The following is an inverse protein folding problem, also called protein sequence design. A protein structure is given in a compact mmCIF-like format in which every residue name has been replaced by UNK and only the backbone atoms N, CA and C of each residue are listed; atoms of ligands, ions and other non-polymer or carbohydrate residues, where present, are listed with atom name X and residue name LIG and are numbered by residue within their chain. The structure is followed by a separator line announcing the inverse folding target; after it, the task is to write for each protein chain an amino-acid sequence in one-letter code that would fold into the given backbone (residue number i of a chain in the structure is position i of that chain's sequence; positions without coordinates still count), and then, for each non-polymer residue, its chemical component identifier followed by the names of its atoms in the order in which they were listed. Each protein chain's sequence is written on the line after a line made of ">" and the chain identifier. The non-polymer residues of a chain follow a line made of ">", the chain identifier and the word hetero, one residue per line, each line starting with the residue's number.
data_IF_929975323178
#
_entry.id   IF_929975323178
#
_cell.length_a   1.000
_cell.length_b   1.000
_cell.length_c   1.000
_cell.angle_alpha   90.00
_cell.angle_beta   90.00
_cell.angle_gamma   90.00
#
_symmetry.space_group_name_H-M   'P 1'
#
loop_
_entity.id
_entity.type
_entity.pdbx_description
1 polymer ?
#
# COMPACT_ATOMS: atom_id res chain seq x y z
N UNK A 1 -12.52 1.98 10.70
CA UNK A 1 -12.14 0.55 11.62
C UNK A 1 -13.22 -0.59 10.77
N UNK A 2 -12.49 -1.64 10.24
CA UNK A 2 -13.21 -2.64 9.40
C UNK A 2 -14.01 -3.60 10.41
N UNK A 3 -14.17 -2.96 11.58
CA UNK A 3 -14.74 -3.71 12.93
C UNK A 3 -14.39 -5.30 12.99
N UNK A 4 -13.21 -5.71 12.88
CA UNK A 4 -12.75 -7.24 12.83
C UNK A 4 -12.05 -7.25 14.40
N UNK A 5 -12.43 -7.89 15.36
CA UNK A 5 -11.40 -8.25 16.69
C UNK A 5 -10.42 -8.68 16.03
N UNK A 6 -9.48 -7.60 16.81
CA UNK A 6 -7.78 -7.34 16.92
C UNK A 6 -7.55 -6.40 15.86
N UNK A 7 -7.53 -5.36 15.85
CA UNK A 7 -7.14 -4.58 14.78
C UNK A 7 -5.97 -3.91 15.22
N UNK A 8 -5.23 -3.86 14.26
CA UNK A 8 -3.92 -2.99 14.64
C UNK A 8 -4.12 -2.49 13.44
N UNK A 9 -2.72 -1.28 13.76
CA UNK A 9 -2.22 -0.36 12.47
C UNK A 9 -2.15 -0.82 11.17
N UNK A 10 -1.30 -2.25 11.14
CA UNK A 10 -1.15 -3.06 9.60
C UNK A 10 -2.35 -3.62 9.64
N UNK A 11 -3.00 -4.31 10.10
CA UNK A 11 -4.38 -4.58 9.86
C UNK A 11 -5.06 -3.27 9.01
N UNK A 12 -5.69 -2.46 9.94
CA UNK A 12 -6.50 -1.48 9.27
C UNK A 12 -5.91 -0.94 7.89
N UNK A 13 -4.35 -0.69 7.90
CA UNK A 13 -3.87 -0.05 6.67
C UNK A 13 -3.52 -0.60 5.57
N UNK A 14 -3.30 -2.21 5.49
CA UNK A 14 -2.85 -3.08 4.65
C UNK A 14 -4.07 -4.62 4.44
N UNK A 15 -4.24 -4.83 5.72
CA UNK A 15 -4.86 -6.41 5.37
C UNK A 15 -6.64 -5.96 5.21
N UNK A 16 -7.05 -4.99 5.92
CA UNK A 16 -8.35 -3.97 5.80
C UNK A 16 -9.04 -4.96 4.53
N UNK A 17 -10.47 -5.33 4.25
CA UNK A 17 -10.82 -5.60 3.21
C UNK A 17 -10.64 -4.44 2.06
N UNK A 18 -11.20 -3.15 2.68
CA UNK A 18 -11.37 -1.93 2.16
C UNK A 18 -9.79 -1.18 2.04
N UNK A 19 -8.78 -1.19 2.86
CA UNK A 19 -7.87 -1.06 2.12
C UNK A 19 -6.48 -1.70 1.22
N UNK A 20 -6.65 -3.31 1.58
CA UNK A 20 -6.62 -3.78 0.60
C UNK A 20 -6.95 -4.03 -0.72
N UNK A 21 -8.29 -3.22 -1.08
CA UNK A 21 -8.65 -3.08 -2.37
C UNK A 21 -8.18 -1.89 -3.30
N UNK A 22 -8.14 -0.73 -2.20
CA UNK A 22 -7.30 0.81 -2.40
C UNK A 22 -5.86 0.67 -3.17
N UNK A 23 -5.12 -0.17 -2.12
CA UNK A 23 -4.14 -1.04 -2.47
C UNK A 23 -3.74 -1.56 -3.90
N UNK A 24 -4.69 -2.24 -4.20
CA UNK A 24 -4.93 -3.44 -5.61
C UNK A 24 -5.01 -2.57 -6.57
N UNK A 25 -5.85 -1.41 -6.11
CA UNK A 25 -6.56 -0.40 -7.58
C UNK A 25 -5.05 0.33 -7.94
N UNK A 26 -4.41 1.30 -6.52
CA UNK A 26 -2.97 1.52 -7.22
C UNK A 26 -1.87 0.83 -7.83
N UNK A 27 -1.62 -0.58 -7.31
CA UNK A 27 -0.92 -1.16 -7.98
C UNK A 27 -1.22 -1.85 -9.10
N UNK A 28 -2.35 -1.60 -9.55
CA UNK A 28 -3.16 -2.24 -10.80
C UNK A 28 -2.87 -1.00 -12.12
N UNK A 29 -2.96 0.04 -10.96
CA UNK A 29 -2.64 1.44 -12.22
C UNK A 29 -0.98 1.75 -12.94
N UNK A 30 -0.43 1.47 -11.73
CA UNK A 30 1.06 1.52 -11.73
C UNK A 30 1.71 0.43 -12.62
N UNK A 31 0.90 -0.74 -12.72
CA UNK A 31 1.25 -1.90 -13.94
C UNK A 31 1.96 -3.10 -13.30
N UNK A 32 1.73 -2.75 -11.60
CA UNK A 32 3.09 -3.58 -10.41
C UNK A 32 1.96 -5.03 -10.07
N UNK A 33 3.14 -6.10 -10.34
CA UNK A 33 2.36 -7.33 -9.38
C UNK A 33 3.10 -6.94 -8.09
N UNK A 34 2.65 -7.63 -6.90
CA UNK A 34 2.53 -7.02 -5.93
C UNK A 34 1.89 -7.82 -4.15
N UNK A 35 2.95 -8.29 -3.72
CA UNK A 35 2.21 -9.03 -2.63
C UNK A 35 2.21 -8.23 -0.98
N UNK A 36 1.33 -8.19 -0.81
CA UNK A 36 1.13 -7.57 0.43
C UNK A 36 2.06 -8.08 1.93
N UNK A 37 2.78 -7.07 2.10
CA UNK A 37 3.76 -7.24 2.94
C UNK A 37 2.93 -7.32 4.43
N UNK A 38 3.83 -7.78 5.60
CA UNK A 38 3.03 -7.92 6.96
C UNK A 38 2.60 -6.72 7.69
N UNK A 39 3.56 -6.22 7.51
CA UNK A 39 3.50 -4.62 8.15
C UNK A 39 3.85 -3.16 7.22
N UNK A 40 3.29 -2.13 8.04
CA UNK A 40 3.48 -0.66 6.91
C UNK A 40 4.50 -0.58 7.13
N UNK A 41 5.17 -0.65 7.88
CA UNK A 41 6.87 -0.19 8.02
C UNK A 41 7.68 -0.93 6.78
N UNK A 42 7.36 -2.37 6.75
CA UNK A 42 7.86 -3.21 5.90
C UNK A 42 7.59 -2.71 4.40
N UNK A 43 6.06 -2.42 3.98
CA UNK A 43 5.54 -1.71 2.80
C UNK A 43 6.39 -0.63 2.23
N UNK A 44 6.34 0.37 3.15
CA UNK A 44 7.04 1.65 3.14
C UNK A 44 8.96 1.65 2.64
N UNK A 45 9.30 0.76 3.23
CA UNK A 45 10.76 0.32 2.87
C UNK A 45 10.67 -0.58 1.40
N UNK A 46 9.91 -1.49 1.10
CA UNK A 46 9.79 -2.27 -0.12
C UNK A 46 8.91 -0.83 -1.23
N UNK A 47 8.37 -0.08 -0.55
CA UNK A 47 7.88 1.18 -1.33
C UNK A 47 8.84 2.25 -2.17
N UNK A 48 9.88 2.80 -1.25
CA UNK A 48 10.99 3.39 -1.79
C UNK A 48 12.28 2.90 -2.39
N UNK A 49 12.06 1.16 -2.13
CA UNK A 49 12.97 0.33 -2.91
C UNK A 49 13.16 0.51 -4.36
N UNK A 50 11.25 -0.04 -4.67
CA UNK A 50 10.87 -0.70 -5.87
C UNK A 50 10.44 0.01 -6.80
N UNK A 51 10.35 1.65 -7.08
CA UNK A 51 10.32 2.09 -8.38
C UNK A 51 10.93 3.49 -8.87
N UNK A 52 12.30 3.42 -9.12
CA UNK A 52 13.15 4.18 -9.86
C UNK A 52 13.28 4.26 -11.35
N UNK A 53 12.06 3.87 -11.83
CA UNK A 53 11.61 3.82 -13.08
C UNK A 53 10.60 4.14 -14.28
N UNK A 54 9.56 4.83 -13.32
CA UNK A 54 8.08 5.07 -13.56
C UNK A 54 7.98 7.00 -13.72
N UNK A 55 7.56 7.13 -15.39
CA UNK A 55 7.30 8.38 -15.51
C UNK A 55 6.32 9.18 -14.58
N UNK A 56 6.23 8.66 -13.97
CA UNK A 56 5.07 8.86 -12.77
C UNK A 56 6.00 8.81 -11.32
N UNK A 57 6.78 9.09 -11.17
CA UNK A 57 7.37 8.78 -9.39
C UNK A 57 7.11 10.13 -8.53
N UNK A 58 6.66 11.35 -9.02
CA UNK A 58 6.08 12.17 -8.35
C UNK A 58 4.32 11.46 -7.33
N UNK A 59 3.66 10.67 -8.40
CA UNK A 59 2.71 10.16 -8.19
C UNK A 59 2.64 9.22 -7.43
N UNK A 60 4.02 8.79 -7.36
CA UNK A 60 4.35 7.05 -6.67
C UNK A 60 4.67 7.43 -5.35
N UNK A 61 5.20 8.65 -5.18
CA UNK A 61 5.85 9.33 -4.02
C UNK A 61 4.85 9.80 -2.77
N UNK A 62 3.70 10.11 -3.59
CA UNK A 62 2.42 11.08 -3.27
C UNK A 62 1.31 9.62 -2.82
N UNK A 63 1.38 8.58 -3.18
CA UNK A 63 0.17 7.32 -2.65
C UNK A 63 0.19 7.16 -1.14
N UNK A 64 1.27 6.65 -1.21
CA UNK A 64 1.06 6.07 0.69
C UNK A 64 0.61 7.20 1.54
N UNK A 65 1.02 8.46 1.21
CA UNK A 65 0.38 9.44 1.96
C UNK A 65 -1.19 10.04 1.38
N UNK A 66 -1.65 9.37 0.60
CA UNK A 66 -3.21 9.41 0.34
C UNK A 66 -3.80 8.13 1.14
N UNK A 67 -3.23 6.88 0.83
CA UNK A 67 -3.89 5.79 1.26
C UNK A 67 -3.79 5.58 2.61
N UNK A 68 -3.14 5.90 3.44
CA UNK A 68 -2.62 5.75 4.96
C UNK A 68 -2.53 6.99 5.46
#
# INVERSE_FOLDING_TARGET
>A
MCKVTGESVDHLLLHCPYAKELWDMVFVLFGIHWVMPRSVTAMFDCWQGSLGRHQNIMLWRIVPHCVL
#
